data_IF_127756344502
#
_entry.id   IF_127756344502
#
_cell.length_a   1.000
_cell.length_b   1.000
_cell.length_c   1.000
_cell.angle_alpha   90.00
_cell.angle_beta   90.00
_cell.angle_gamma   90.00
#
_symmetry.space_group_name_H-M   'P 1'
#
loop_
_entity.id
_entity.type
_entity.pdbx_description
1 polymer ?
#
# COMPACT_ATOMS: atom_id res chain seq x y z
N UNK A 1 -28.13 8.14 -1.30
CA UNK A 1 -27.95 7.50 -0.08
C UNK A 1 -26.54 7.51 0.47
N UNK A 2 -25.99 8.50 0.95
CA UNK A 2 -24.97 8.48 1.85
C UNK A 2 -24.33 7.33 2.36
N UNK A 3 -23.21 6.55 2.47
CA UNK A 3 -22.96 5.46 3.04
C UNK A 3 -22.14 5.88 4.56
N UNK A 4 -22.93 5.74 5.66
CA UNK A 4 -22.91 6.17 6.58
C UNK A 4 -21.46 5.87 7.16
N UNK A 5 -20.16 4.86 7.22
CA UNK A 5 -19.17 4.62 6.81
C UNK A 5 -18.08 4.67 5.24
N UNK A 6 -17.25 5.53 5.33
CA UNK A 6 -16.39 5.78 4.80
C UNK A 6 -15.40 4.46 4.19
N UNK A 7 -15.04 3.83 2.96
CA UNK A 7 -13.82 2.65 2.67
C UNK A 7 -13.02 2.90 3.42
N UNK A 8 -12.33 4.23 3.82
CA UNK A 8 -11.36 4.34 4.37
C UNK A 8 -11.56 4.46 6.03
N UNK A 9 -12.50 4.44 6.66
CA UNK A 9 -12.71 4.20 7.39
C UNK A 9 -13.02 2.85 8.05
N UNK A 10 -13.61 1.91 7.15
CA UNK A 10 -13.76 0.07 7.25
C UNK A 10 -12.35 -0.21 6.99
N UNK A 11 -11.26 0.32 5.78
CA UNK A 11 -10.01 -0.50 6.36
C UNK A 11 -9.08 0.07 7.19
N UNK A 12 -9.07 1.20 8.27
CA UNK A 12 -8.60 1.28 9.27
C UNK A 12 -9.02 0.39 9.82
N UNK A 13 -10.55 0.41 10.46
CA UNK A 13 -10.87 -0.67 11.72
C UNK A 13 -10.00 -2.11 11.30
N UNK A 14 -10.09 -2.38 10.02
CA UNK A 14 -10.21 -4.01 9.52
C UNK A 14 -8.28 -3.97 10.06
N UNK A 15 -7.81 -2.66 9.58
CA UNK A 15 -6.12 -2.77 9.94
C UNK A 15 -5.78 -2.68 11.21
N UNK A 16 -6.61 -1.80 12.11
CA UNK A 16 -6.44 -2.40 13.80
C UNK A 16 -6.32 -3.27 14.31
N UNK A 17 -7.86 -4.28 13.89
CA UNK A 17 -7.67 -5.78 14.66
C UNK A 17 -6.78 -6.34 13.92
N UNK A 18 -6.28 -6.23 12.45
CA UNK A 18 -5.73 -7.12 12.31
C UNK A 18 -3.46 -6.90 12.40
N UNK A 19 -3.72 -5.90 13.01
CA UNK A 19 -2.76 -5.30 14.26
C UNK A 19 -2.45 -6.20 15.62
N UNK A 20 -3.77 -6.57 15.93
CA UNK A 20 -3.97 -7.15 17.55
C UNK A 20 -4.68 -6.43 18.13
N UNK A 21 -5.60 -5.45 17.69
CA UNK A 21 -6.39 -4.35 18.57
C UNK A 21 -7.51 -5.66 18.56
N UNK A 22 -8.12 -5.04 19.98
CA UNK A 22 -9.40 -6.05 20.28
C UNK A 22 -10.50 -5.90 19.68
N UNK A 23 -11.51 -7.01 18.83
CA UNK A 23 -12.46 -5.99 18.13
C UNK A 23 -13.24 -5.57 18.95
N UNK A 24 -13.95 -5.98 20.36
CA UNK A 24 -14.92 -4.94 21.20
C UNK A 24 -14.35 -3.37 21.45
N UNK A 25 -12.85 -3.60 21.17
CA UNK A 25 -12.38 -1.89 21.71
C UNK A 25 -12.73 -1.48 20.16
N UNK A 26 -12.22 -1.69 19.20
CA UNK A 26 -12.47 -0.93 17.90
C UNK A 26 -13.89 -0.96 17.58
N UNK A 27 -14.50 -1.91 17.60
CA UNK A 27 -16.46 -1.36 17.34
C UNK A 27 -16.77 -0.36 18.24
N UNK A 28 -16.90 -0.44 19.47
CA UNK A 28 -16.88 0.92 20.77
C UNK A 28 -16.63 1.69 19.88
N UNK A 29 -15.40 2.17 19.92
CA UNK A 29 -15.01 3.23 19.10
C UNK A 29 -15.48 3.32 18.20
N UNK A 30 -16.02 2.96 17.30
CA UNK A 30 -16.42 3.31 16.10
C UNK A 30 -18.03 3.68 15.93
N UNK A 31 -18.83 3.21 17.40
CA UNK A 31 -20.21 2.76 17.55
C UNK A 31 -20.72 1.92 16.96
N UNK A 32 -20.80 0.88 16.11
CA UNK A 32 -20.95 -0.60 15.88
C UNK A 32 -20.68 -1.15 16.33
N UNK A 33 -21.83 -2.34 15.81
CA UNK A 33 -21.65 -3.79 15.99
C UNK A 33 -20.83 -4.68 15.55
N UNK A 34 -20.47 -5.48 16.66
CA UNK A 34 -19.63 -7.12 16.09
C UNK A 34 -19.87 -7.42 14.76
N UNK A 35 -21.40 -7.92 14.27
CA UNK A 35 -21.77 -8.15 13.58
C UNK A 35 -21.31 -7.30 12.14
N UNK A 36 -21.06 -6.04 12.44
CA UNK A 36 -21.08 -4.98 11.54
C UNK A 36 -19.91 -4.87 11.02
N UNK A 37 -18.92 -5.55 12.08
CA UNK A 37 -17.22 -5.93 11.27
C UNK A 37 -16.96 -7.05 10.94
N UNK A 38 -17.88 -8.04 11.00
CA UNK A 38 -17.29 -9.39 10.33
C UNK A 38 -18.22 -9.23 9.05
N UNK A 39 -18.93 -8.64 8.89
CA UNK A 39 -19.48 -8.37 6.92
C UNK A 39 -18.59 -7.46 6.49
N UNK A 40 -18.19 -6.47 7.11
CA UNK A 40 -17.15 -5.69 6.99
C UNK A 40 -15.84 -6.58 6.67
N UNK A 41 -15.25 -7.14 7.26
CA UNK A 41 -14.61 -8.24 7.26
C UNK A 41 -14.20 -9.45 5.78
N UNK A 42 -15.71 -9.65 5.86
CA UNK A 42 -15.84 -10.66 4.55
C UNK A 42 -16.05 -9.81 3.36
N UNK A 43 -16.52 -8.50 3.33
CA UNK A 43 -16.49 -8.22 2.37
C UNK A 43 -15.13 -6.78 1.58
N UNK A 44 -14.23 -6.49 2.72
CA UNK A 44 -13.27 -5.76 2.23
C UNK A 44 -12.38 -6.70 2.61
N UNK A 45 -12.01 -7.35 3.62
CA UNK A 45 -10.90 -8.41 3.83
C UNK A 45 -10.31 -8.83 2.65
N UNK A 46 -10.76 -9.33 1.76
CA UNK A 46 -9.51 -9.54 0.71
C UNK A 46 -9.65 -8.38 0.00
N UNK A 47 -9.63 -7.36 -0.15
CA UNK A 47 -9.38 -6.34 -0.96
C UNK A 47 -8.69 -5.98 0.25
N UNK A 48 -8.45 -5.78 1.33
CA UNK A 48 -7.28 -5.43 1.80
C UNK A 48 -5.76 -5.75 1.77
N UNK A 49 -6.31 -7.26 1.82
CA UNK A 49 -4.93 -8.05 1.36
C UNK A 49 -4.65 -8.14 -0.39
N UNK A 50 -5.51 -7.70 -0.70
CA UNK A 50 -4.84 -7.24 -2.05
C UNK A 50 -4.49 -6.04 -2.38
N UNK A 51 -4.77 -5.05 -1.78
CA UNK A 51 -4.41 -3.59 -2.10
C UNK A 51 -2.74 -3.57 -1.15
N UNK A 52 -2.91 -4.47 0.27
CA UNK A 52 -1.19 -4.96 0.37
C UNK A 52 0.04 -5.22 -0.33
N UNK A 53 -0.90 -6.42 -1.43
CA UNK A 53 0.36 -6.91 -2.45
C UNK A 53 0.42 -6.00 -3.42
N UNK A 54 -0.88 -5.16 -3.91
CA UNK A 54 -0.42 -3.92 -5.20
C UNK A 54 0.90 -3.42 -4.52
N UNK A 55 0.67 -2.94 -3.28
CA UNK A 55 1.95 -1.58 -2.41
C UNK A 55 2.95 -2.65 -2.41
N UNK A 56 3.04 -3.49 -2.31
CA UNK A 56 4.67 -4.47 -2.06
C UNK A 56 5.03 -4.62 -3.63
N UNK A 57 4.05 -4.71 -4.48
CA UNK A 57 4.00 -4.94 -6.52
C UNK A 57 5.52 -3.73 -6.66
N UNK A 58 4.64 -2.44 -6.19
CA UNK A 58 4.95 -0.91 -6.89
C UNK A 58 6.44 -0.70 -5.89
N UNK A 59 6.32 -0.80 -4.89
CA UNK A 59 7.84 -0.98 -4.27
C UNK A 59 8.73 -1.72 -4.66
N UNK A 60 8.16 -3.30 -4.98
CA UNK A 60 9.59 -4.00 -5.78
C UNK A 60 9.94 -3.19 -7.15
N UNK A 61 8.64 -2.67 -7.81
CA UNK A 61 9.03 -1.93 -9.14
C UNK A 61 9.63 -0.75 -9.03
N UNK A 62 9.06 0.71 -7.91
CA UNK A 62 9.96 1.74 -7.71
C UNK A 62 11.30 1.16 -7.41
N UNK A 63 11.76 -0.06 -6.70
CA UNK A 63 12.91 -0.19 -5.89
C UNK A 63 13.83 -0.27 -7.59
N UNK A 64 13.12 -1.47 -8.40
CA UNK A 64 14.04 -2.10 -9.71
C UNK A 64 13.99 -0.44 -10.53
N UNK A 65 13.26 0.42 -10.72
CA UNK A 65 13.12 1.72 -12.25
C UNK A 65 14.37 2.11 -11.34
N UNK A 66 14.54 2.79 -10.20
CA UNK A 66 15.30 3.71 -9.61
C UNK A 66 17.09 2.87 -9.95
N UNK A 67 16.68 1.66 -9.58
CA UNK A 67 17.97 0.93 -10.05
C UNK A 67 18.59 0.77 -11.67
N UNK A 68 17.37 0.86 -12.78
CA UNK A 68 18.16 1.39 -13.98
C UNK A 68 17.86 2.21 -14.29
N UNK A 69 17.40 3.39 -13.26
CA UNK A 69 17.58 4.94 -13.73
C UNK A 69 19.17 4.90 -13.21
N UNK A 70 19.96 5.08 -12.27
CA UNK A 70 21.03 4.91 -11.89
C UNK A 70 22.06 4.37 -12.79
N UNK A 71 22.02 2.84 -13.06
CA UNK A 71 23.11 2.30 -13.78
C UNK A 71 22.93 3.13 -14.90
N UNK A 72 21.94 3.30 -16.22
CA UNK A 72 21.76 4.19 -17.10
C UNK A 72 22.46 5.63 -16.91
N UNK A 73 22.18 6.22 -15.86
CA UNK A 73 22.61 7.62 -15.57
C UNK A 73 24.37 7.49 -15.65
N UNK A 74 25.16 6.21 -15.20
CA UNK A 74 26.07 6.00 -14.84
C UNK A 74 26.63 5.58 -16.18
N UNK A 75 26.18 5.06 -17.14
CA UNK A 75 26.56 4.27 -18.73
C UNK A 75 26.58 6.03 -19.60
N UNK A 76 25.26 6.56 -19.27
CA UNK A 76 26.13 8.14 -20.00
C UNK A 76 26.60 8.82 -19.64
N UNK A 77 27.46 9.12 -18.27
CA UNK A 77 28.41 9.86 -17.93
C UNK A 77 29.49 9.32 -18.26
N UNK A 78 29.57 8.24 -17.87
CA UNK A 78 31.15 6.92 -18.77
C UNK A 78 31.39 7.43 -20.19
N UNK A 79 30.05 7.32 -20.84
CA UNK A 79 30.00 7.22 -22.70
C UNK A 79 30.35 8.76 -22.72
N UNK A 80 29.80 10.12 -22.33
CA UNK A 80 30.06 11.55 -22.54
C UNK A 80 31.36 11.55 -21.99
N UNK A 81 32.16 11.20 -21.36
CA UNK A 81 33.82 11.35 -21.13
C UNK A 81 34.65 10.64 -21.80
N UNK A 82 33.98 9.31 -22.50
CA UNK A 82 34.93 8.58 -23.44
C UNK A 82 35.03 9.70 -24.86
N UNK A 83 33.67 10.04 -25.05
CA UNK A 83 33.39 11.09 -26.20
C UNK A 83 34.44 12.44 -26.09
N UNK A 84 34.26 12.95 -25.23
CA UNK A 84 35.85 14.30 -24.48
C UNK A 84 36.47 14.03 -24.40
N UNK A 85 36.90 12.87 -24.52
CA UNK A 85 38.87 12.38 -24.70
C UNK A 85 38.92 12.11 -25.99
N UNK A 86 38.06 11.37 -26.93
CA UNK A 86 38.10 11.79 -28.25
C UNK A 86 38.25 12.97 -28.83
N UNK A 87 37.90 14.07 -28.33
CA UNK A 87 38.01 15.13 -29.42
C UNK A 87 39.17 16.24 -29.02
#
# INVERSE_FOLDING_TARGET
MKPLFSEKQIATALRQIDAGAPIPEVTRKLGISEATYYVWRKRYGQMAIAEIRRLRQLEAENSRLKQLVADLTLDKVILQEVLAQKA
#
